data_IF_637342466604
#
_entry.id   IF_637342466604
#
_cell.length_a   1.000
_cell.length_b   1.000
_cell.length_c   1.000
_cell.angle_alpha   90.00
_cell.angle_beta   90.00
_cell.angle_gamma   90.00
#
_symmetry.space_group_name_H-M   'P 1'
#
loop_
_entity.id
_entity.type
_entity.pdbx_description
1 polymer ?
#
# COMPACT_ATOMS: atom_id res chain seq x y z
N UNK A 1 -24.40 -2.03 -1.31
CA UNK A 1 -23.26 -3.12 -1.61
C UNK A 1 -23.38 -4.46 -1.15
N UNK A 2 -22.95 -5.46 -1.80
CA UNK A 2 -23.71 -7.20 -1.32
C UNK A 2 -22.70 -7.19 0.05
N UNK A 3 -23.01 -8.49 0.86
CA UNK A 3 -22.62 -8.41 2.15
C UNK A 3 -21.12 -9.40 1.76
N UNK A 4 -20.94 -9.84 0.66
CA UNK A 4 -19.31 -9.90 0.70
C UNK A 4 -18.32 -9.16 0.91
N UNK A 5 -18.80 -7.59 0.30
CA UNK A 5 -18.08 -6.37 0.30
C UNK A 5 -17.55 -6.13 1.72
N UNK A 6 -18.81 -6.57 2.84
CA UNK A 6 -17.99 -5.94 4.27
C UNK A 6 -17.40 -7.26 4.79
N UNK A 7 -17.57 -8.13 4.20
CA UNK A 7 -16.39 -9.77 4.67
C UNK A 7 -15.03 -9.06 4.20
N UNK A 8 -14.73 -8.71 3.39
CA UNK A 8 -13.47 -8.48 2.73
C UNK A 8 -13.13 -6.77 3.21
N UNK A 9 -13.89 -5.90 3.31
CA UNK A 9 -13.56 -5.16 4.18
C UNK A 9 -12.77 -5.17 5.92
N UNK A 10 -13.87 -6.18 6.10
CA UNK A 10 -13.24 -6.60 8.00
C UNK A 10 -11.86 -7.41 7.95
N UNK A 11 -11.60 -8.60 7.06
CA UNK A 11 -10.46 -9.13 6.56
C UNK A 11 -9.49 -8.73 6.20
N UNK A 12 -9.56 -7.34 5.85
CA UNK A 12 -8.26 -6.51 4.92
C UNK A 12 -8.06 -5.47 6.50
N UNK A 13 -9.13 -5.11 6.94
CA UNK A 13 -8.75 -4.12 8.49
C UNK A 13 -7.90 -5.14 9.05
N UNK A 14 -8.38 -6.10 10.04
CA UNK A 14 -7.64 -6.58 11.01
C UNK A 14 -6.23 -7.17 10.20
N UNK A 15 -6.03 -7.80 8.95
CA UNK A 15 -4.89 -7.49 8.05
C UNK A 15 -4.18 -6.62 8.57
N UNK A 16 -4.63 -5.55 7.74
CA UNK A 16 -3.51 -4.41 8.00
C UNK A 16 -2.98 -3.59 9.04
N UNK A 17 -4.23 -3.58 10.23
CA UNK A 17 -4.06 -3.15 11.47
C UNK A 17 -3.21 -4.09 12.04
N UNK A 18 -2.72 -5.48 11.99
CA UNK A 18 -1.90 -6.20 12.30
C UNK A 18 -0.68 -5.84 12.04
N UNK A 19 -0.46 -5.91 10.31
CA UNK A 19 0.83 -5.26 9.60
C UNK A 19 1.51 -4.44 10.40
N UNK A 20 0.57 -3.10 10.57
CA UNK A 20 1.17 -1.89 11.24
C UNK A 20 1.24 -2.23 12.80
N UNK A 21 0.69 -2.62 13.68
CA UNK A 21 0.83 -2.97 14.66
C UNK A 21 2.41 -3.82 15.13
N UNK A 22 2.25 -5.08 14.15
CA UNK A 22 3.94 -5.31 14.23
C UNK A 22 4.78 -4.95 13.79
N UNK A 23 5.00 -4.21 12.87
CA UNK A 23 5.75 -2.69 12.81
C UNK A 23 6.44 -2.11 14.29
N UNK A 24 5.46 -1.81 15.42
CA UNK A 24 6.07 -1.63 16.02
C UNK A 24 6.57 -2.26 17.07
N UNK A 25 5.91 -3.74 17.08
CA UNK A 25 6.60 -4.90 18.07
C UNK A 25 7.84 -5.45 17.20
N UNK A 26 7.76 -4.89 16.57
CA UNK A 26 9.57 -5.69 15.71
C UNK A 26 10.76 -4.78 15.83
N UNK A 27 10.05 -2.99 15.84
CA UNK A 27 10.52 -2.23 16.63
C UNK A 27 11.51 -2.66 17.78
N UNK A 28 10.07 -2.96 18.28
CA UNK A 28 10.78 -3.13 20.11
C UNK A 28 11.19 -4.34 20.10
N UNK A 29 11.07 -5.56 19.38
CA UNK A 29 12.03 -6.48 19.42
C UNK A 29 13.54 -6.32 19.36
N UNK A 30 14.07 -5.53 18.23
CA UNK A 30 14.84 -5.01 17.46
C UNK A 30 15.80 -4.13 18.75
N UNK A 31 15.00 -3.54 19.47
CA UNK A 31 15.32 -2.61 20.69
C UNK A 31 15.75 -3.35 21.54
N UNK A 32 15.16 -4.20 22.36
CA UNK A 32 15.15 -5.19 22.96
C UNK A 32 16.25 -6.55 23.49
N UNK A 33 17.24 -6.15 21.93
CA UNK A 33 18.35 -7.32 21.65
C UNK A 33 19.07 -6.37 21.41
N UNK A 34 19.29 -5.13 21.85
CA UNK A 34 20.02 -4.48 21.56
C UNK A 34 20.71 -3.63 19.99
N UNK A 35 19.75 -4.30 19.51
CA UNK A 35 20.36 -4.29 17.78
C UNK A 35 20.62 -3.13 17.23
N UNK A 36 21.49 -2.49 16.55
CA UNK A 36 21.63 -1.56 15.46
C UNK A 36 21.04 -0.61 15.11
N UNK A 37 20.82 0.41 15.07
CA UNK A 37 19.78 1.42 14.60
C UNK A 37 19.62 1.15 13.24
N UNK A 38 20.48 1.25 12.66
CA UNK A 38 19.99 0.36 11.06
C UNK A 38 19.41 -0.75 10.73
N UNK A 39 19.23 -1.68 11.68
CA UNK A 39 18.30 -2.49 11.63
C UNK A 39 16.89 -2.36 11.43
N UNK A 40 16.71 -1.75 12.41
CA UNK A 40 15.42 -0.55 12.84
C UNK A 40 14.94 0.04 11.19
N UNK A 41 15.65 1.11 10.60
CA UNK A 41 15.59 1.44 10.12
C UNK A 41 15.08 0.40 8.48
N UNK A 42 15.95 -0.71 8.44
CA UNK A 42 15.74 -2.10 7.40
C UNK A 42 14.77 -2.42 7.21
N UNK A 43 13.82 -2.51 8.39
CA UNK A 43 12.41 -3.48 8.90
C UNK A 43 11.56 -2.30 7.82
N UNK A 44 11.39 -1.48 7.06
CA UNK A 44 10.77 -0.96 6.05
C UNK A 44 11.06 -1.16 4.78
N UNK A 45 12.27 -1.37 4.14
CA UNK A 45 12.64 -1.59 3.03
C UNK A 45 12.63 -3.72 2.88
N UNK A 46 12.94 -3.92 4.05
CA UNK A 46 12.84 -5.90 4.09
C UNK A 46 11.09 -6.15 3.65
N UNK A 47 10.64 -5.10 4.50
CA UNK A 47 8.68 -6.10 4.17
C UNK A 47 8.33 -5.96 2.75
N UNK A 48 8.85 -4.24 2.05
CA UNK A 48 8.91 -3.73 0.90
C UNK A 48 9.46 -4.87 -0.15
N UNK A 49 10.23 -5.34 -0.09
CA UNK A 49 11.43 -6.15 -1.03
C UNK A 49 10.62 -6.91 -1.74
N UNK A 50 9.81 -8.14 -0.89
CA UNK A 50 8.85 -9.08 -1.85
C UNK A 50 7.60 -8.71 -2.50
N UNK A 51 7.53 -7.19 -2.84
CA UNK A 51 6.60 -6.46 -3.53
C UNK A 51 7.06 -6.47 -4.90
N UNK A 52 8.82 -5.89 -4.83
CA UNK A 52 9.18 -6.10 -6.28
C UNK A 52 9.98 -7.11 -6.95
N UNK A 53 10.88 -7.63 -5.99
CA UNK A 53 11.26 -9.23 -6.56
C UNK A 53 10.28 -10.48 -7.12
N UNK A 54 8.96 -10.21 -6.10
CA UNK A 54 8.08 -11.69 -6.37
C UNK A 54 6.78 -10.93 -7.12
N UNK A 55 7.21 -9.71 -7.36
CA UNK A 55 5.63 -9.26 -8.48
C UNK A 55 5.49 -10.31 -9.35
N UNK A 56 6.44 -10.83 -10.31
CA UNK A 56 5.53 -11.64 -11.44
C UNK A 56 4.58 -12.51 -10.70
N UNK A 57 5.19 -13.44 -9.39
CA UNK A 57 4.53 -14.44 -8.99
C UNK A 57 3.82 -14.30 -7.97
N UNK A 58 3.54 -13.26 -7.52
CA UNK A 58 2.33 -13.26 -6.43
C UNK A 58 1.11 -13.07 -7.16
N UNK A 59 1.09 -12.58 -8.41
CA UNK A 59 0.26 -12.07 -9.81
C UNK A 59 -0.45 -12.95 -10.08
N UNK A 60 -0.11 -13.90 -10.64
CA UNK A 60 0.38 -15.46 -10.74
C UNK A 60 -0.74 -16.12 -10.28
N UNK A 61 -0.05 -16.37 -8.89
CA UNK A 61 -0.76 -16.81 -7.63
C UNK A 61 -2.06 -16.48 -7.33
N UNK A 62 -2.23 -14.77 -7.38
CA UNK A 62 -3.53 -14.82 -7.01
C UNK A 62 -4.38 -15.03 -7.90
N UNK A 63 -4.45 -15.25 -9.48
CA UNK A 63 -5.09 -15.37 -10.67
C UNK A 63 -5.50 -16.86 -10.34
N UNK A 64 -4.58 -17.60 -9.77
CA UNK A 64 -4.86 -19.16 -10.07
C UNK A 64 -5.92 -19.96 -8.67
N UNK A 65 -6.17 -19.13 -7.72
CA UNK A 65 -6.77 -19.61 -6.82
C UNK A 65 -7.82 -18.40 -6.60
N UNK A 66 -8.96 -18.77 -5.45
CA UNK A 66 -10.46 -17.87 -5.47
C UNK A 66 -9.49 -16.97 -4.14
N UNK A 67 -10.08 -15.75 -4.43
CA UNK A 67 -9.11 -14.47 -3.64
C UNK A 67 -9.02 -14.67 -2.04
N UNK A 68 -10.53 -15.45 -1.80
CA UNK A 68 -10.11 -15.41 -0.07
C UNK A 68 -9.18 -16.80 0.03
N UNK A 69 -8.72 -17.76 -0.50
CA UNK A 69 -8.12 -18.36 -0.59
C UNK A 69 -6.92 -17.97 -0.33
N UNK A 70 -6.56 -16.85 -1.07
CA UNK A 70 -5.49 -16.21 -1.67
C UNK A 70 -4.72 -15.82 -0.20
N UNK A 71 -5.85 -14.65 0.24
CA UNK A 71 -5.88 -13.73 0.89
C UNK A 71 -5.52 -15.04 2.47
N UNK A 72 -6.35 -15.80 2.49
CA UNK A 72 -6.11 -16.99 3.73
C UNK A 72 -4.61 -17.25 4.07
N UNK A 73 -4.11 -17.97 2.56
CA UNK A 73 -2.73 -18.53 2.51
C UNK A 73 -1.62 -17.56 2.62
N UNK A 74 -1.47 -16.16 2.56
CA UNK A 74 -1.02 -14.72 2.99
C UNK A 74 -0.92 -14.70 4.02
N UNK A 75 -2.28 -14.43 4.88
CA UNK A 75 -2.18 -14.43 6.50
C UNK A 75 -1.49 -15.80 6.97
N UNK A 76 -1.65 -16.49 6.75
CA UNK A 76 -0.77 -17.76 7.16
C UNK A 76 0.56 -17.49 6.98
N UNK A 77 0.79 -17.31 6.33
CA UNK A 77 2.58 -16.91 5.87
C UNK A 77 3.05 -15.67 6.80
N UNK A 78 2.10 -14.71 7.20
CA UNK A 78 2.43 -13.86 8.15
C UNK A 78 2.71 -14.31 9.67
N UNK A 79 1.53 -15.45 10.00
CA UNK A 79 1.67 -15.74 11.17
C UNK A 79 2.94 -16.58 11.14
N UNK A 80 3.51 -17.47 10.03
CA UNK A 80 4.63 -18.16 10.34
C UNK A 80 5.78 -16.79 10.34
N UNK A 81 5.48 -15.91 10.10
CA UNK A 81 6.82 -14.77 10.33
C UNK A 81 6.70 -14.51 11.57
N UNK A 82 5.45 -14.52 12.12
CA UNK A 82 5.79 -14.21 13.59
C UNK A 82 5.97 -15.27 14.41
N UNK A 83 5.54 -16.09 14.38
CA UNK A 83 6.30 -17.40 14.97
C UNK A 83 7.71 -17.47 14.61
N UNK A 84 8.45 -17.21 13.39
CA UNK A 84 9.50 -16.84 13.52
C UNK A 84 10.29 -16.16 14.41
N UNK A 85 9.33 -14.94 14.70
CA UNK A 85 10.20 -14.15 15.55
C UNK A 85 10.34 -14.63 17.03
N UNK A 86 8.72 -15.11 17.41
CA UNK A 86 8.60 -15.98 18.88
C UNK A 86 10.01 -16.95 18.97
N UNK A 87 10.10 -17.84 17.88
CA UNK A 87 11.09 -18.84 18.23
C UNK A 87 12.32 -18.31 17.79
N UNK A 88 13.16 -16.74 17.69
CA UNK A 88 14.46 -16.57 17.70
C UNK A 88 14.85 -16.42 16.14
N UNK A 89 14.18 -16.74 15.80
CA UNK A 89 14.72 -16.26 13.87
C UNK A 89 14.73 -14.66 14.05
N UNK A 90 16.29 -14.75 13.45
CA UNK A 90 16.78 -12.98 13.51
C UNK A 90 15.36 -12.10 12.74
N UNK A 91 15.00 -11.11 13.63
CA UNK A 91 13.82 -10.57 13.45
C UNK A 91 13.58 -9.71 11.96
N UNK A 92 14.60 -9.15 11.25
CA UNK A 92 14.57 -8.73 9.49
C UNK A 92 14.14 -9.77 8.69
N UNK A 93 14.59 -11.12 9.04
CA UNK A 93 14.49 -12.02 8.03
C UNK A 93 12.87 -12.67 8.56
N UNK A 94 12.47 -12.73 9.44
CA UNK A 94 11.15 -13.19 10.00
C UNK A 94 9.97 -12.02 9.72
N UNK A 95 10.45 -10.79 9.56
CA UNK A 95 9.48 -9.58 9.15
C UNK A 95 9.19 -9.65 7.67
N UNK A 96 10.58 -9.80 6.98
CA UNK A 96 10.81 -10.08 5.12
C UNK A 96 9.41 -11.07 4.86
N UNK A 97 9.71 -12.29 6.11
CA UNK A 97 8.58 -13.38 5.68
C UNK A 97 6.77 -12.73 5.63
N UNK A 98 6.57 -11.83 6.51
CA UNK A 98 5.36 -10.85 6.69
C UNK A 98 5.51 -10.70 5.50
N UNK A 99 6.51 -9.80 5.05
CA UNK A 99 6.26 -8.55 3.93
C UNK A 99 6.27 -9.51 3.03
N UNK A 100 6.64 -10.84 2.65
CA UNK A 100 6.06 -11.82 1.65
C UNK A 100 4.52 -11.92 1.52
N UNK A 101 4.00 -12.70 3.06
CA UNK A 101 2.68 -12.49 2.95
C UNK A 101 2.16 -11.05 2.48
N UNK A 102 2.24 -10.22 2.75
CA UNK A 102 1.57 -8.46 2.43
C UNK A 102 1.73 -8.54 1.25
N UNK A 103 2.67 -8.77 0.16
CA UNK A 103 3.02 -8.65 -0.95
C UNK A 103 1.79 -9.75 -2.15
N UNK A 104 1.85 -11.08 -1.15
CA UNK A 104 0.26 -12.55 -1.82
C UNK A 104 -0.69 -11.44 -1.50
N UNK A 105 -1.17 -11.22 -0.24
CA UNK A 105 -1.92 -10.67 -0.18
C UNK A 105 -2.98 -9.33 -1.10
N UNK A 106 -1.95 -8.55 -1.29
CA UNK A 106 -2.31 -7.61 -2.02
C UNK A 106 -3.10 -7.58 -3.43
N UNK A 107 -2.92 -8.80 -4.36
CA UNK A 107 -3.07 -8.43 -5.70
C UNK A 107 -4.41 -9.50 -5.67
N UNK A 108 -4.72 -10.36 -4.22
CA UNK A 108 -6.27 -10.85 -4.13
C UNK A 108 -6.99 -9.91 -2.94
N UNK A 109 -6.37 -8.68 -2.41
CA UNK A 109 -7.17 -7.67 -1.87
C UNK A 109 -7.59 -6.63 -2.75
N UNK A 110 -7.26 -6.15 -3.70
CA UNK A 110 -7.30 -5.06 -4.75
C UNK A 110 -8.36 -5.78 -5.95
N UNK A 111 -7.56 -7.23 -6.30
CA UNK A 111 -8.41 -8.10 -7.15
C UNK A 111 -9.83 -8.51 -6.83
N UNK A 112 -10.28 -8.72 -6.25
CA UNK A 112 -11.63 -9.20 -6.02
C UNK A 112 -12.46 -7.77 -6.01
N UNK A 113 -12.37 -6.90 -6.32
CA UNK A 113 -12.97 -5.64 -6.17
C UNK A 113 -13.45 -5.44 -7.43
N UNK A 114 -12.22 -6.15 -8.59
CA UNK A 114 -12.95 -6.03 -10.25
C UNK A 114 -13.96 -7.04 -10.55
N UNK A 115 -13.43 -7.96 -9.52
CA UNK A 115 -14.26 -9.50 -9.87
C UNK A 115 -16.18 -9.02 -9.02
N UNK A 116 -16.12 -8.64 -8.02
CA UNK A 116 -16.96 -8.97 -7.38
C UNK A 116 -17.89 -7.15 -7.99
N UNK A 117 -17.62 -6.41 -8.34
CA UNK A 117 -18.43 -4.90 -8.32
C UNK A 117 -18.32 -4.79 -9.73
N UNK A 118 -19.25 -3.87 -10.39
CA UNK A 118 -19.63 -3.62 -11.58
C UNK A 118 -18.41 -2.15 -11.21
N UNK A 119 -17.87 -1.52 -12.56
CA UNK A 119 -17.30 -0.63 -12.55
C UNK A 119 -17.46 1.06 -12.55
N UNK A 120 -19.24 0.91 -12.34
CA UNK A 120 -19.98 2.02 -11.35
C UNK A 120 -19.48 2.16 -10.66
N UNK A 121 -19.48 1.26 -9.47
CA UNK A 121 -19.18 0.96 -7.89
C UNK A 121 -17.53 0.76 -7.74
N UNK A 122 -16.42 1.08 -8.41
CA UNK A 122 -15.30 0.66 -8.06
C UNK A 122 -14.81 1.92 -7.36
N UNK A 123 -15.10 3.15 -7.96
CA UNK A 123 -14.20 4.02 -7.41
C UNK A 123 -15.05 4.75 -5.92
N UNK A 124 -16.29 4.04 -5.73
CA UNK A 124 -16.76 4.06 -4.18
C UNK A 124 -15.83 2.80 -3.34
N UNK A 125 -15.58 2.09 -3.83
CA UNK A 125 -15.31 0.59 -3.34
C UNK A 125 -13.97 0.70 -2.83
N UNK A 126 -12.85 1.49 -4.03
CA UNK A 126 -11.58 1.72 -3.57
C UNK A 126 -11.30 3.26 -2.26
N UNK A 127 -12.40 4.29 -2.58
CA UNK A 127 -12.64 4.69 -1.13
C UNK A 127 -12.69 4.19 -0.30
N UNK A 128 -13.67 3.44 0.05
CA UNK A 128 -13.70 2.52 1.71
C UNK A 128 -12.52 1.69 1.84
N UNK A 129 -11.67 0.98 0.69
CA UNK A 129 -10.47 0.13 1.04
C UNK A 129 -9.14 1.34 1.27
N UNK A 130 -9.28 2.30 0.83
CA UNK A 130 -8.06 3.53 1.03
C UNK A 130 -8.38 4.26 2.80
N UNK A 131 -9.64 4.70 3.46
CA UNK A 131 -10.30 5.03 3.65
C UNK A 131 -9.93 4.07 5.04
N UNK A 132 -10.16 2.72 5.02
CA UNK A 132 -10.15 1.52 5.92
C UNK A 132 -8.55 1.15 6.09
N UNK A 133 -7.76 1.22 5.19
CA UNK A 133 -6.48 0.83 5.32
C UNK A 133 -6.05 2.18 6.19
N UNK A 134 -6.01 3.72 5.92
CA UNK A 134 -5.68 4.54 6.52
C UNK A 134 -5.59 4.29 7.84
N UNK A 135 -7.34 3.93 8.07
CA UNK A 135 -7.42 3.75 9.74
C UNK A 135 -6.79 2.31 10.75
N UNK A 136 -6.94 1.78 9.66
CA UNK A 136 -5.62 0.33 9.97
C UNK A 136 -4.64 0.78 10.07
N UNK A 137 -3.79 1.83 9.45
CA UNK A 137 -2.19 2.16 10.01
C UNK A 137 -2.47 3.35 11.44
N UNK A 138 -3.15 3.81 11.56
CA UNK A 138 -3.55 4.75 12.78
C UNK A 138 -3.56 3.92 13.81
N UNK A 139 -4.53 2.89 13.89
CA UNK A 139 -5.27 2.24 15.05
C UNK A 139 -4.10 1.14 15.40
N UNK A 140 -3.69 0.72 14.33
CA UNK A 140 -2.24 -0.25 14.22
C UNK A 140 -1.35 0.23 14.82
N UNK A 141 -0.98 1.38 14.61
CA UNK A 141 0.63 2.15 15.06
C UNK A 141 -0.02 1.84 16.55
N UNK A 142 -0.66 2.44 17.15
CA UNK A 142 -1.75 2.75 18.21
C UNK A 142 -1.95 1.42 19.24
N UNK A 143 -2.39 0.52 18.62
CA UNK A 143 -2.36 -0.95 19.01
C UNK A 143 -1.17 -1.37 19.46
N UNK A 144 -0.22 -1.35 18.57
CA UNK A 144 1.28 -1.75 19.00
C UNK A 144 1.70 -0.86 19.76
N UNK A 145 1.53 0.24 19.69
CA UNK A 145 2.34 1.13 20.97
C UNK A 145 1.91 0.86 22.49
N UNK A 146 0.44 0.15 22.31
CA UNK A 146 0.01 -0.07 24.02
C UNK A 146 0.68 -1.35 23.82
N UNK A 147 0.36 -2.52 23.25
CA UNK A 147 0.50 -3.92 23.20
C UNK A 147 2.07 -4.12 24.07
N UNK A 148 3.25 -3.14 23.41
CA UNK A 148 4.42 -3.01 23.84
C UNK A 148 4.63 -2.18 24.91
N UNK A 149 3.38 -1.12 25.38
CA UNK A 149 3.39 -0.16 26.83
C UNK A 149 3.56 -1.21 28.10
N UNK A 150 3.51 -0.49 29.01
CA UNK A 150 3.75 -1.22 30.23
C UNK A 150 2.61 -1.79 31.12
N UNK A 151 1.73 -1.01 30.67
CA UNK A 151 0.46 -1.99 31.30
C UNK A 151 0.09 -2.65 30.63
N UNK A 152 -0.34 -2.80 29.31
CA UNK A 152 -0.95 -3.95 28.39
C UNK A 152 0.35 -5.10 28.03
N UNK A 153 1.18 -4.57 28.27
CA UNK A 153 2.34 -5.63 28.55
C UNK A 153 2.65 -6.56 29.67
N UNK A 154 2.21 -6.33 30.82
CA UNK A 154 2.20 -7.11 32.12
C UNK A 154 1.13 -7.95 32.02
N UNK A 155 0.23 -7.00 31.45
CA UNK A 155 -1.09 -8.12 31.85
C UNK A 155 -1.17 -9.10 31.05
N UNK A 156 -0.55 -8.90 29.70
CA UNK A 156 -0.22 -10.39 28.45
C UNK A 156 0.63 -11.64 28.93
N UNK A 157 1.72 -10.88 30.31
CA UNK A 157 2.67 -11.46 30.41
C UNK A 157 2.68 -12.32 31.84
N UNK A 158 1.62 -11.51 32.00
CA UNK A 158 0.76 -12.18 33.59
C UNK A 158 -0.09 -13.84 33.08
N UNK A 159 -0.69 -13.67 31.50
CA UNK A 159 -1.62 -14.73 31.53
C UNK A 159 -0.50 -15.94 31.20
N UNK A 160 -0.56 -17.18 32.54
CA UNK A 160 0.51 -18.37 32.59
C UNK A 160 -0.97 -19.14 32.03
N UNK A 161 0.32 -20.11 31.59
CA UNK A 161 -0.86 -21.46 30.83
C UNK A 161 -0.27 -22.53 31.55
N UNK A 162 -0.73 -23.04 32.18
CA UNK A 162 -0.71 -24.25 33.17
C UNK A 162 0.15 -25.22 32.51
N UNK A 163 1.43 -25.70 32.43
CA UNK A 163 2.28 -26.89 31.95
C UNK A 163 2.53 -26.35 30.47
N UNK A 164 2.84 -24.97 29.95
CA UNK A 164 3.55 -24.93 28.76
C UNK A 164 4.79 -23.80 29.25
N UNK A 165 5.43 -24.17 29.17
CA UNK A 165 6.12 -22.48 28.91
C UNK A 165 6.11 -22.12 27.62
N UNK A 166 5.60 -20.82 27.69
CA UNK A 166 5.47 -20.19 26.47
C UNK A 166 6.74 -19.55 25.56
N UNK A 167 7.88 -19.22 26.34
CA UNK A 167 8.89 -18.50 26.02
C UNK A 167 8.88 -16.92 25.19
N UNK A 168 7.73 -16.54 26.04
CA UNK A 168 7.30 -15.60 25.36
C UNK A 168 7.61 -14.90 26.83
N UNK A 169 8.53 -14.37 26.87
CA UNK A 169 9.28 -12.99 28.14
C UNK A 169 9.60 -12.09 27.91
N UNK A 170 9.49 -10.98 26.96
CA UNK A 170 9.43 -9.82 26.46
C UNK A 170 8.08 -9.07 26.26
N UNK A 171 7.99 -7.91 26.77
CA UNK A 171 7.16 -7.02 25.99
C UNK A 171 6.68 -7.04 24.41
N UNK A 172 7.93 -7.58 23.50
CA UNK A 172 7.54 -7.15 22.24
C UNK A 172 7.22 -8.61 22.26
N UNK A 173 7.22 -9.94 22.69
CA UNK A 173 7.48 -11.03 22.52
C UNK A 173 5.70 -11.17 22.66
N UNK A 174 4.73 -10.75 23.86
CA UNK A 174 3.86 -10.30 23.91
C UNK A 174 2.72 -10.27 23.13
N UNK A 175 3.36 -8.54 22.69
CA UNK A 175 2.68 -8.09 21.92
C UNK A 175 2.69 -8.79 20.19
N UNK A 176 3.37 -9.68 19.79
CA UNK A 176 3.73 -10.25 18.53
C UNK A 176 2.75 -11.99 18.91
N UNK A 177 2.63 -12.39 19.43
CA UNK A 177 1.66 -13.10 20.16
C UNK A 177 0.04 -12.83 20.24
N UNK A 178 -0.08 -11.80 20.41
CA UNK A 178 -1.58 -11.53 20.66
C UNK A 178 -1.75 -10.99 18.92
N UNK A 179 -0.71 -10.50 18.50
CA UNK A 179 -1.36 -9.91 16.76
C UNK A 179 -1.25 -11.31 16.23
N UNK A 180 -0.75 -12.40 16.22
CA UNK A 180 -0.63 -13.72 15.98
C UNK A 180 -2.00 -13.65 16.03
N UNK A 181 -2.78 -13.65 16.98
CA UNK A 181 -4.75 -13.76 16.97
C UNK A 181 -5.58 -12.98 16.07
N UNK A 182 -4.63 -11.58 16.57
CA UNK A 182 -5.60 -10.87 15.16
C UNK A 182 -5.21 -11.39 13.71
N UNK A 183 -4.40 -11.81 13.25
CA UNK A 183 -4.01 -12.80 12.00
C UNK A 183 -5.39 -13.82 12.01
N UNK A 184 -5.05 -14.34 12.99
CA UNK A 184 -6.37 -15.45 12.69
C UNK A 184 -7.64 -15.08 12.72
N UNK A 185 -8.28 -13.72 13.14
CA UNK A 185 -9.86 -13.19 12.97
C UNK A 185 -9.51 -13.13 11.79
N UNK A 186 -8.39 -12.16 10.90
CA UNK A 186 -8.80 -11.75 9.63
C UNK A 186 -8.46 -13.21 8.65
N UNK A 187 -7.88 -14.44 8.85
CA UNK A 187 -7.76 -15.50 8.63
C UNK A 187 -9.33 -15.94 8.36
N UNK A 188 -9.87 -15.89 9.18
CA UNK A 188 -11.33 -16.59 9.51
C UNK A 188 -11.87 -15.59 8.68
N UNK A 189 -12.33 -14.21 8.50
CA UNK A 189 -12.96 -14.03 8.13
C UNK A 189 -12.48 -13.85 6.21
N UNK A 190 -11.55 -14.65 5.96
CA UNK A 190 -10.98 -14.96 4.72
C UNK A 190 -11.68 -16.08 4.24
N UNK A 191 -11.91 -17.31 5.07
CA UNK A 191 -12.79 -18.44 4.69
C UNK A 191 -14.07 -17.87 4.37
N UNK A 192 -14.99 -17.04 4.54
CA UNK A 192 -16.28 -16.34 4.46
C UNK A 192 -16.03 -15.70 3.65
N UNK A 193 -15.19 -14.85 2.34
CA UNK A 193 -14.95 -14.30 1.23
C UNK A 193 -16.00 -15.43 0.24
N UNK A 194 -17.12 -14.69 -0.10
CA UNK A 194 -17.43 -15.73 -1.50
C UNK A 194 -16.75 -15.72 -2.44
N UNK A 195 -17.26 -17.21 -3.77
CA UNK A 195 -16.69 -17.09 -4.41
C UNK A 195 -17.14 -16.37 -5.44
N UNK A 196 -16.20 -15.30 -6.58
CA UNK A 196 -16.85 -14.62 -7.30
C UNK A 196 -16.85 -14.96 -8.93
N UNK A 197 -16.87 -16.71 -9.08
CA UNK A 197 -17.51 -17.34 -10.71
C UNK A 197 -16.37 -16.68 -11.30
N UNK A 198 -15.26 -15.99 -11.35
CA UNK A 198 -14.79 -15.67 -12.31
C UNK A 198 -13.37 -17.30 -12.70
N UNK A 199 -13.43 -17.30 -13.87
CA UNK A 199 -12.71 -17.99 -14.33
C UNK A 199 -10.74 -17.86 -13.71
N UNK A 200 -10.69 -19.20 -13.34
CA UNK A 200 -8.88 -19.24 -12.72
C UNK A 200 -7.82 -19.66 -13.49
N UNK A 201 -6.94 -18.61 -14.03
CA UNK A 201 -5.77 -19.18 -14.72
C UNK A 201 -4.61 -20.02 -13.73
N UNK A 202 -4.34 -21.04 -14.28
CA UNK A 202 -3.52 -22.22 -13.47
C UNK A 202 -2.20 -21.69 -14.01
N UNK A 203 -1.48 -21.80 -12.62
CA UNK A 203 -0.16 -21.24 -12.48
C UNK A 203 0.80 -22.31 -13.80
N UNK A 204 0.24 -23.84 -13.59
CA UNK A 204 0.90 -24.45 -14.96
C UNK A 204 0.54 -24.31 -16.08
N UNK A 205 1.34 -23.48 -16.86
CA UNK A 205 0.34 -23.45 -18.53
C UNK A 205 1.07 -24.19 -19.43
N UNK A 206 1.72 -25.09 -19.17
CA UNK A 206 2.68 -26.17 -19.76
C UNK A 206 2.84 -27.91 -18.89
N UNK A 207 1.97 -29.06 -18.62
CA UNK A 207 2.01 -30.13 -18.58
C UNK A 207 3.37 -30.18 -18.61
N UNK A 208 3.88 -30.57 -19.80
CA UNK A 208 5.01 -31.21 -20.27
C UNK A 208 6.48 -30.52 -19.56
N UNK A 209 6.48 -29.04 -18.96
CA UNK A 209 7.52 -28.44 -18.76
C UNK A 209 7.51 -28.99 -17.23
N UNK A 210 9.01 -28.99 -16.60
CA UNK A 210 9.05 -28.96 -15.12
C UNK A 210 8.59 -27.60 -14.20
N UNK A 211 7.99 -27.94 -13.02
CA UNK A 211 8.16 -26.92 -12.33
C UNK A 211 9.06 -25.70 -12.69
N UNK A 212 10.22 -25.87 -12.23
CA UNK A 212 10.85 -24.45 -12.42
C UNK A 212 10.75 -24.01 -13.50
N UNK A 213 10.76 -24.61 -14.88
CA UNK A 213 10.37 -23.58 -15.91
C UNK A 213 8.93 -23.16 -16.19
N UNK A 214 7.96 -23.53 -15.65
CA UNK A 214 6.98 -23.13 -15.64
C UNK A 214 6.71 -21.46 -14.71
N UNK A 215 7.87 -21.63 -13.48
CA UNK A 215 7.91 -20.53 -12.56
C UNK A 215 8.45 -19.89 -12.92
N UNK A 216 9.44 -19.54 -14.19
CA UNK A 216 10.61 -19.00 -14.52
C UNK A 216 9.62 -18.21 -15.77
N UNK A 217 8.89 -19.11 -16.56
CA UNK A 217 7.81 -18.80 -17.47
C UNK A 217 6.76 -16.98 -17.03
N UNK A 218 6.74 -16.96 -15.94
CA UNK A 218 6.04 -16.03 -14.85
C UNK A 218 7.02 -15.05 -15.26
N UNK A 219 7.67 -14.80 -15.85
CA UNK A 219 8.83 -12.95 -15.60
C UNK A 219 8.27 -13.12 -17.62
N UNK A 220 8.59 -13.22 -18.26
CA UNK A 220 8.31 -13.06 -19.38
C UNK A 220 6.90 -12.28 -20.07
N UNK A 221 5.90 -13.20 -18.90
CA UNK A 221 4.17 -13.08 -18.98
C UNK A 221 4.42 -11.76 -17.94
N UNK A 222 4.46 -11.33 -16.66
CA UNK A 222 4.88 -10.13 -16.05
C UNK A 222 5.36 -9.19 -16.58
N UNK A 223 6.48 -9.35 -17.66
CA UNK A 223 6.79 -7.84 -18.34
C UNK A 223 5.90 -7.65 -19.23
N UNK A 224 5.13 -8.73 -19.92
CA UNK A 224 4.46 -8.61 -21.22
C UNK A 224 2.97 -7.93 -20.67
N UNK A 225 2.80 -8.39 -19.41
CA UNK A 225 1.53 -7.45 -18.63
C UNK A 225 2.06 -6.46 -18.11
N UNK A 226 3.16 -5.89 -17.97
CA UNK A 226 3.50 -4.83 -17.44
C UNK A 226 3.82 -3.66 -18.81
N UNK A 227 4.61 -4.09 -19.92
CA UNK A 227 4.53 -3.31 -21.05
C UNK A 227 3.11 -3.36 -21.66
N UNK A 228 1.89 -4.16 -21.46
CA UNK A 228 0.59 -3.97 -22.12
C UNK A 228 -0.18 -2.91 -21.70
N UNK A 229 -0.04 -2.57 -20.11
CA UNK A 229 -0.69 -1.83 -19.41
C UNK A 229 -0.01 -0.02 -19.54
N UNK A 230 1.78 -0.34 -20.27
CA UNK A 230 2.11 0.52 -20.28
C UNK A 230 1.88 1.27 -21.66
N UNK A 231 0.77 0.45 -22.65
CA UNK A 231 0.32 0.68 -23.79
C UNK A 231 -0.52 1.06 -24.12
N UNK A 232 -1.37 0.72 -22.87
CA UNK A 232 -3.12 1.26 -23.14
C UNK A 232 -3.15 2.65 -22.53
N UNK A 233 -3.80 3.32 -23.61
CA UNK A 233 -3.87 4.57 -23.53
C UNK A 233 -4.60 5.55 -21.65
N UNK A 234 -5.69 4.62 -21.25
CA UNK A 234 -5.84 4.91 -19.97
C UNK A 234 -4.97 4.44 -19.25
N UNK A 235 -4.18 3.67 -19.25
CA UNK A 235 -3.74 2.20 -18.10
C UNK A 235 -2.12 3.13 -17.69
N UNK A 236 -1.53 3.68 -19.27
CA UNK A 236 0.28 4.34 -18.92
C UNK A 236 -0.41 5.24 -17.79
N UNK A 237 -1.69 6.50 -18.33
CA UNK A 237 -1.90 7.34 -17.66
C UNK A 237 -2.08 7.03 -16.06
N UNK A 238 -3.29 6.46 -15.80
CA UNK A 238 -3.67 5.88 -14.36
C UNK A 238 -2.29 5.18 -13.47
N UNK A 239 -1.53 4.37 -14.36
CA UNK A 239 -0.35 3.71 -13.89
C UNK A 239 1.02 4.85 -13.62
N UNK A 240 1.25 5.44 -14.26
CA UNK A 240 1.99 7.11 -13.99
C UNK A 240 1.51 7.70 -12.74
N UNK A 241 0.01 8.01 -12.56
CA UNK A 241 -0.11 8.80 -11.29
C UNK A 241 -0.16 8.35 -10.14
N UNK A 242 -0.83 6.81 -10.45
CA UNK A 242 -0.39 6.22 -9.10
C UNK A 242 0.68 5.60 -8.27
N UNK A 243 1.85 5.65 -9.34
CA UNK A 243 3.17 4.94 -9.36
C UNK A 243 4.17 6.49 -8.68
N UNK A 244 3.62 7.51 -9.30
CA UNK A 244 4.24 8.69 -8.63
C UNK A 244 3.65 9.20 -7.51
N UNK A 245 2.39 8.73 -7.34
CA UNK A 245 1.47 9.35 -5.79
C UNK A 245 2.14 8.60 -4.93
N UNK A 246 2.20 7.27 -5.21
CA UNK A 246 2.99 6.20 -4.08
C UNK A 246 4.01 6.65 -3.79
N UNK A 247 4.65 6.63 -4.78
CA UNK A 247 6.21 7.11 -4.49
C UNK A 247 6.60 8.37 -4.10
N UNK A 248 5.95 9.64 -4.05
CA UNK A 248 6.03 10.82 -3.23
C UNK A 248 5.45 10.54 -1.44
N UNK A 249 3.60 9.68 -1.58
CA UNK A 249 3.63 9.16 -0.28
C UNK A 249 4.11 8.34 0.92
N UNK A 250 4.66 7.85 -0.17
CA UNK A 250 6.12 6.30 0.53
C UNK A 250 6.87 7.07 1.61
N UNK A 251 7.55 8.65 0.70
CA UNK A 251 8.74 9.30 1.14
C UNK A 251 8.26 9.85 1.89
N UNK A 252 7.38 10.82 2.25
CA UNK A 252 5.97 12.15 2.60
C UNK A 252 6.20 11.73 4.02
N UNK A 253 6.39 10.69 4.90
CA UNK A 253 6.82 10.52 5.87
C UNK A 253 7.85 11.35 6.41
N UNK A 254 9.04 10.64 5.91
CA UNK A 254 10.51 11.22 6.22
C UNK A 254 10.76 12.80 6.19
N UNK A 255 9.73 13.35 5.31
CA UNK A 255 10.11 14.72 4.40
C UNK A 255 8.93 15.75 5.36
N UNK A 256 7.79 14.99 6.05
CA UNK A 256 7.40 15.58 7.14
C UNK A 256 8.35 15.65 8.49
N UNK A 257 8.88 14.80 8.78
CA UNK A 257 9.28 14.41 9.97
C UNK A 257 10.87 15.59 9.69
N UNK A 258 11.55 15.53 8.72
CA UNK A 258 13.13 16.08 8.35
C UNK A 258 12.48 18.05 8.27
N UNK A 259 11.49 18.54 8.08
CA UNK A 259 10.53 19.77 7.71
C UNK A 259 10.43 20.23 9.36
N UNK A 260 9.62 18.96 9.90
CA UNK A 260 9.18 19.60 11.49
C UNK A 260 10.36 19.78 12.52
N UNK A 261 11.00 19.08 12.09
CA UNK A 261 12.34 19.60 13.42
C UNK A 261 13.46 20.36 13.03
N UNK A 262 13.36 20.95 11.67
CA UNK A 262 13.49 22.45 10.91
C UNK A 262 12.98 23.42 11.34
N UNK A 263 11.98 23.63 10.79
CA UNK A 263 10.58 24.48 10.97
C UNK A 263 10.05 25.00 12.27
N UNK A 264 9.39 23.92 13.25
CA UNK A 264 9.08 23.20 14.52
C UNK A 264 9.78 23.43 15.34
N UNK A 265 11.04 22.77 15.54
CA UNK A 265 12.07 22.06 16.52
C UNK A 265 11.02 21.27 16.80
N UNK A 266 10.87 20.26 16.32
CA UNK A 266 9.71 18.97 17.26
C UNK A 266 10.94 17.90 16.76
N UNK A 267 10.52 17.24 18.16
CA UNK A 267 11.25 15.50 18.18
C UNK A 267 10.50 14.69 17.21
N UNK A 268 11.20 13.59 17.06
CA UNK A 268 10.79 12.61 16.28
C UNK A 268 8.82 12.05 17.17
N UNK A 269 8.95 12.22 17.82
CA UNK A 269 7.38 11.63 18.44
C UNK A 269 6.53 12.83 18.04
N UNK A 270 6.62 14.51 18.17
CA UNK A 270 5.83 15.39 18.09
C UNK A 270 5.92 15.01 16.53
N UNK A 271 7.18 15.30 15.64
CA UNK A 271 6.93 15.53 14.05
C UNK A 271 5.70 14.28 13.62
N UNK A 272 5.80 13.04 14.22
CA UNK A 272 5.10 11.42 13.65
C UNK A 272 3.61 11.70 14.20
N UNK A 273 3.24 12.89 14.80
CA UNK A 273 2.07 12.96 14.56
C UNK A 273 1.19 14.13 13.98
N UNK A 274 2.40 14.26 13.21
CA UNK A 274 1.97 15.53 11.71
C UNK A 274 1.89 14.54 10.79
N UNK A 275 2.31 13.24 10.57
CA UNK A 275 1.83 12.03 9.67
C UNK A 275 0.83 11.87 9.56
N UNK A 276 0.27 11.50 10.96
CA UNK A 276 -1.02 10.97 11.27
C UNK A 276 -2.07 12.09 10.65
N UNK A 277 -1.87 13.48 10.84
CA UNK A 277 -2.67 14.86 10.52
C UNK A 277 -2.61 14.50 8.67
N UNK A 278 -1.90 14.12 7.98
CA UNK A 278 -1.91 13.96 6.87
C UNK A 278 -2.63 12.95 6.70
N UNK A 279 -2.62 11.90 6.83
CA UNK A 279 -3.30 10.60 7.17
C UNK A 279 -4.70 10.68 7.31
N UNK A 280 -5.44 11.68 7.86
CA UNK A 280 -6.45 11.91 8.42
C UNK A 280 -7.17 12.79 7.11
N UNK A 281 -6.34 13.59 6.57
CA UNK A 281 -6.50 14.55 5.40
C UNK A 281 -6.35 13.59 4.22
N UNK A 282 -5.90 12.50 4.17
CA UNK A 282 -5.79 11.46 2.77
C UNK A 282 -7.45 10.68 2.88
N UNK A 283 -7.37 10.15 4.46
CA UNK A 283 -9.07 9.44 4.58
C UNK A 283 -10.54 10.55 4.08
N UNK A 284 -10.24 11.94 4.35
CA UNK A 284 -11.07 12.40 3.99
C UNK A 284 -11.58 13.08 2.61
N UNK A 285 -10.09 13.35 2.08
CA UNK A 285 -9.71 13.03 0.56
C UNK A 285 -10.60 12.30 0.00
N UNK A 286 -10.14 10.58 -0.08
CA UNK A 286 -10.73 9.97 -0.51
C UNK A 286 -12.33 9.35 -0.05
N UNK A 287 -12.75 9.82 0.72
CA UNK A 287 -14.16 9.99 1.27
C UNK A 287 -15.05 10.78 0.03
N UNK A 288 -13.76 12.13 -0.01
CA UNK A 288 -14.86 12.70 -0.64
C UNK A 288 -14.65 12.38 -2.05
N UNK A 289 -13.93 11.70 -3.13
CA UNK A 289 -13.70 11.14 -4.15
C UNK A 289 -14.47 10.39 -4.19
N UNK A 290 -14.56 9.34 -3.26
CA UNK A 290 -15.74 7.89 -3.47
C UNK A 290 -16.97 8.28 -3.41
N UNK A 291 -17.54 9.88 -3.50
CA UNK A 291 -18.91 10.33 -2.97
C UNK A 291 -19.03 11.10 -4.84
N UNK A 292 -18.10 11.77 -5.19
CA UNK A 292 -18.32 12.81 -5.67
C UNK A 292 -17.22 12.25 -7.77
N UNK A 293 -16.42 11.25 -7.33
CA UNK A 293 -16.23 11.09 -8.99
C UNK A 293 -16.76 9.99 -9.54
N UNK A 294 -16.33 9.73 -10.79
CA UNK A 294 -16.95 8.46 -11.23
C UNK A 294 -16.11 8.15 -12.02
N UNK A 295 -16.18 7.09 -12.14
CA UNK A 295 -14.87 5.97 -12.90
C UNK A 295 -14.43 6.86 -14.79
N UNK A 296 -15.18 7.39 -15.13
CA UNK A 296 -15.06 7.99 -16.42
C UNK A 296 -14.47 9.46 -16.14
N UNK A 297 -14.70 9.77 -15.05
CA UNK A 297 -13.99 11.48 -14.77
C UNK A 297 -12.88 11.31 -14.57
N UNK A 298 -11.92 10.26 -13.77
CA UNK A 298 -10.68 9.98 -13.23
C UNK A 298 -9.56 10.07 -13.57
N UNK A 299 -9.30 10.68 -14.97
CA UNK A 299 -8.29 11.59 -15.44
C UNK A 299 -8.62 13.29 -15.20
N UNK A 300 -9.61 13.53 -15.02
CA UNK A 300 -9.73 14.94 -14.67
C UNK A 300 -9.10 15.33 -12.82
N UNK A 301 -8.91 14.53 -12.36
CA UNK A 301 -8.31 15.01 -11.12
C UNK A 301 -6.35 14.71 -11.02
N UNK A 302 -5.86 14.39 -12.37
CA UNK A 302 -4.53 14.77 -12.43
C UNK A 302 -3.75 16.38 -11.94
N UNK A 303 -4.77 17.32 -12.38
CA UNK A 303 -4.02 18.54 -11.58
C UNK A 303 -3.85 18.39 -10.27
N UNK A 304 -4.51 17.71 -9.29
CA UNK A 304 -4.11 18.29 -8.13
C UNK A 304 -3.08 17.50 -7.57
N UNK A 305 -2.18 16.41 -8.52
CA UNK A 305 -0.96 16.10 -8.28
C UNK A 305 0.40 17.20 -8.48
N UNK A 306 -0.13 17.81 -9.93
CA UNK A 306 0.61 18.96 -9.59
C UNK A 306 0.92 20.02 -8.23
N UNK A 307 -0.42 20.10 -7.95
CA UNK A 307 -1.07 21.19 -6.76
C UNK A 307 0.30 20.82 -5.68
N UNK A 308 -0.02 19.16 -5.44
CA UNK A 308 0.35 18.72 -4.38
C UNK A 308 2.26 18.99 -4.29
N UNK A 309 2.67 18.83 -5.25
CA UNK A 309 4.30 19.00 -5.21
C UNK A 309 4.47 20.34 -5.39
N UNK A 310 3.49 21.03 -5.54
CA UNK A 310 3.60 22.38 -4.99
C UNK A 310 3.25 23.34 -3.63
N UNK A 311 2.36 22.25 -3.51
CA UNK A 311 2.28 22.29 -1.85
C UNK A 311 3.22 22.07 -0.61
N UNK A 312 3.85 21.10 -1.42
CA UNK A 312 5.46 20.43 -0.53
C UNK A 312 6.80 21.32 -0.73
N UNK A 313 6.57 22.44 -1.88
CA UNK A 313 7.66 24.00 -1.37
C UNK A 313 6.96 24.45 -0.95
N UNK A 314 5.69 24.87 -0.97
CA UNK A 314 5.15 25.75 -0.02
C UNK A 314 5.41 25.53 1.55
N UNK A 315 5.43 24.29 1.68
CA UNK A 315 5.38 24.01 3.17
C UNK A 315 6.85 24.20 3.83
N UNK A 316 7.68 24.49 3.09
CA UNK A 316 9.04 25.05 3.60
C UNK A 316 8.81 26.22 4.12
N UNK A 317 7.57 27.49 3.62
CA UNK A 317 7.59 28.40 4.23
C UNK A 317 7.22 29.05 5.73
N UNK A 318 6.16 27.14 6.25
CA UNK A 318 5.60 27.08 7.08
C UNK A 318 6.48 27.14 8.58
N UNK A 319 6.12 27.67 9.40
CA UNK A 319 7.08 27.61 10.47
C UNK A 319 6.13 27.85 12.05
N UNK A 320 4.78 27.85 11.62
CA UNK A 320 3.82 27.47 12.41
C UNK A 320 2.76 26.67 12.57
N UNK A 321 2.71 26.02 14.01
CA UNK A 321 1.53 24.34 14.14
C UNK A 321 0.41 24.93 13.22
N UNK A 322 -0.57 25.97 13.88
CA UNK A 322 -1.98 26.96 13.45
C UNK A 322 -2.08 26.33 11.90
N UNK A 323 -0.94 26.70 10.88
CA UNK A 323 -0.78 26.92 10.15
C UNK A 323 -0.74 25.79 8.88
N UNK A 324 0.31 24.69 9.86
CA UNK A 324 0.87 23.52 9.34
C UNK A 324 -0.25 22.54 9.13
N UNK A 325 -1.25 22.37 10.52
CA UNK A 325 -2.46 21.58 10.54
C UNK A 325 -3.18 21.50 9.51
N UNK A 326 -3.78 22.50 8.61
CA UNK A 326 -4.38 22.60 7.85
C UNK A 326 -4.25 22.60 7.08
N UNK A 327 -3.03 22.55 6.50
CA UNK A 327 -1.72 22.53 5.69
C UNK A 327 -1.52 21.45 5.22
N UNK A 328 -1.32 20.12 6.48
CA UNK A 328 -1.15 18.88 6.07
C UNK A 328 -2.55 18.22 5.93
N UNK A 329 -3.36 18.77 6.33
CA UNK A 329 -4.72 18.20 6.31
C UNK A 329 -5.26 18.49 4.72
N UNK A 330 -4.68 19.67 4.01
CA UNK A 330 -5.21 19.67 2.48
C UNK A 330 -4.10 19.00 1.72
N UNK A 331 -2.96 19.06 1.84
CA UNK A 331 -2.25 18.05 1.28
C UNK A 331 -2.41 16.83 1.40
N UNK A 332 -2.78 16.22 2.43
CA UNK A 332 -3.48 15.02 2.62
C UNK A 332 -4.67 14.57 1.83
N UNK A 333 -5.59 15.58 2.31
CA UNK A 333 -6.87 15.35 0.98
C UNK A 333 -6.82 15.59 -0.46
N UNK A 334 -5.71 16.32 -0.85
CA UNK A 334 -5.53 16.29 -2.26
C UNK A 334 -5.21 14.88 -2.70
N UNK A 335 -4.18 14.06 -2.41
CA UNK A 335 -4.05 13.34 -2.29
C UNK A 335 -4.86 11.90 -2.07
N UNK A 336 -5.49 12.25 -1.06
CA UNK A 336 -6.68 10.95 -0.87
C UNK A 336 -7.38 11.59 -2.65
N UNK A 337 -8.33 12.30 -2.57
CA UNK A 337 -8.62 13.16 -3.92
C UNK A 337 -8.46 12.42 -5.22
N UNK A 338 -7.32 12.40 -5.31
CA UNK A 338 -6.21 12.21 -6.50
C UNK A 338 -6.22 10.33 -6.57
N UNK A 339 -6.06 9.88 -5.84
CA UNK A 339 -5.32 8.73 -5.58
C UNK A 339 -6.86 7.59 -5.52
N UNK A 340 -7.62 7.93 -5.26
CA UNK A 340 -9.09 7.06 -5.29
C UNK A 340 -9.79 6.82 -6.44
N UNK A 341 -9.97 7.76 -7.58
CA UNK A 341 -10.63 7.32 -9.07
C UNK A 341 -9.56 7.04 -9.98
N UNK A 342 -8.56 7.47 -9.76
CA UNK A 342 -7.19 6.64 -10.01
C UNK A 342 -7.05 5.29 -10.29
N UNK A 343 -6.56 4.58 -8.96
CA UNK A 343 -6.93 3.51 -8.76
C UNK A 343 -8.03 2.79 -9.25
N UNK A 344 -9.12 3.24 -9.09
CA UNK A 344 -9.97 2.86 -9.79
C UNK A 344 -10.41 2.34 -11.38
N UNK A 345 -9.51 3.40 -12.30
CA UNK A 345 -9.35 3.31 -13.31
C UNK A 345 -8.15 1.96 -13.82
N UNK A 346 -7.22 2.47 -13.09
CA UNK A 346 -6.17 1.55 -12.98
C UNK A 346 -6.69 -0.40 -12.95
N UNK A 347 -7.06 -0.12 -11.70
CA UNK A 347 -7.98 -1.78 -11.67
C UNK A 347 -8.82 -1.77 -12.74
N UNK A 348 -9.83 -1.08 -13.30
CA UNK A 348 -10.80 -1.33 -14.67
C UNK A 348 -9.76 -2.03 -15.57
N UNK A 349 -9.08 -0.50 -15.98
CA UNK A 349 -8.06 -1.25 -17.04
C UNK A 349 -7.30 -2.45 -17.42
N UNK A 350 -6.65 -2.40 -15.89
CA UNK A 350 -6.06 -4.18 -15.76
C UNK A 350 -6.45 -5.01 -15.45
N UNK A 351 -7.70 -5.46 -15.07
CA UNK A 351 -8.81 -6.33 -14.78
C UNK A 351 -9.17 -6.90 -16.38
N UNK A 352 -9.66 -5.97 -17.15
CA UNK A 352 -9.82 -6.21 -18.35
C UNK A 352 -8.69 -6.64 -19.96
N UNK A 353 -7.77 -6.07 -19.30
CA UNK A 353 -6.06 -6.03 -20.10
C UNK A 353 -5.16 -8.12 -20.08
N UNK A 354 -5.41 -8.30 -18.25
CA UNK A 354 -4.57 -9.29 -18.44
C UNK A 354 -5.01 -10.20 -16.86
N UNK A 355 -6.72 -9.67 -16.39
CA UNK A 355 -7.11 -10.01 -15.01
C UNK A 355 -6.66 -9.35 -13.87
N UNK A 356 -7.16 -9.50 -12.99
CA UNK A 356 -7.11 -8.55 -11.51
C UNK A 356 -5.56 -9.11 -11.08
N UNK A 357 -5.14 -10.27 -10.69
CA UNK A 357 -4.32 -10.61 -9.57
C UNK A 357 -3.00 -9.91 -10.34
N UNK A 358 -2.98 -10.17 -11.38
CA UNK A 358 -1.35 -9.56 -12.77
C UNK A 358 -1.26 -8.00 -12.68
N UNK A 359 -2.38 -7.58 -12.55
CA UNK A 359 -2.75 -6.30 -12.67
C UNK A 359 -2.33 -5.70 -11.31
N UNK A 360 -2.86 -5.96 -10.30
CA UNK A 360 -2.13 -5.28 -9.08
C UNK A 360 -0.93 -5.35 -8.97
N UNK A 361 -0.27 -6.69 -9.17
CA UNK A 361 0.95 -6.89 -8.83
C UNK A 361 1.64 -6.05 -9.60
N UNK A 362 1.59 -5.91 -11.31
CA UNK A 362 2.03 -4.70 -11.95
C UNK A 362 2.05 -3.16 -11.52
N UNK A 363 0.78 -2.83 -11.06
CA UNK A 363 0.64 -1.55 -10.17
C UNK A 363 1.52 -1.60 -8.64
N UNK A 364 1.75 -2.53 -8.02
CA UNK A 364 2.62 -2.88 -7.01
C UNK A 364 3.85 -2.55 -7.28
N UNK A 365 4.53 -3.15 -8.50
CA UNK A 365 5.89 -3.40 -8.87
C UNK A 365 6.48 -2.13 -9.30
N UNK A 366 4.82 -1.35 -9.89
CA UNK A 366 5.61 0.14 -10.42
C UNK A 366 5.81 1.26 -8.97
N UNK A 367 4.75 0.98 -7.92
CA UNK A 367 4.92 1.68 -6.97
C UNK A 367 5.72 1.52 -6.20
N UNK A 368 6.08 0.41 -5.73
CA UNK A 368 7.30 -0.11 -4.72
C UNK A 368 8.79 0.63 -5.35
N UNK A 369 8.51 0.23 -6.86
CA UNK A 369 9.98 0.78 -7.69
C UNK A 369 10.04 2.05 -7.26
N UNK A 370 8.81 3.31 -7.33
CA UNK A 370 9.04 4.42 -7.50
C UNK A 370 9.34 4.64 -6.09
N UNK A 371 8.70 4.62 -5.39
CA UNK A 371 8.72 4.45 -3.43
C UNK A 371 10.73 4.42 -3.38
N UNK A 372 11.14 3.47 -3.50
CA UNK A 372 12.73 2.88 -3.74
C UNK A 372 13.62 4.29 -4.13
N UNK A 373 12.64 4.43 -5.61
CA UNK A 373 13.45 5.12 -6.53
C UNK A 373 13.44 6.63 -5.91
N UNK A 374 12.62 7.59 -5.76
CA UNK A 374 12.64 8.87 -5.59
C UNK A 374 13.28 9.06 -3.43
N UNK A 375 12.76 7.76 -2.61
CA UNK A 375 13.58 7.54 -1.85
C UNK A 375 15.01 8.25 -1.61
N UNK A 376 15.73 7.18 -3.00
CA UNK A 376 17.23 7.14 -2.68
C UNK A 376 17.64 8.37 -3.10
N UNK A 377 16.67 9.09 -4.39
CA UNK A 377 17.04 10.17 -4.91
C UNK A 377 17.36 11.29 -3.88
N UNK A 378 15.96 11.36 -2.73
CA UNK A 378 16.07 12.14 -1.47
C UNK A 378 17.42 12.01 -0.79
N UNK A 379 17.79 10.56 -0.58
CA UNK A 379 18.78 10.08 0.39
C UNK A 379 20.02 11.15 -0.11
N UNK A 380 20.11 10.51 -1.34
CA UNK A 380 21.78 11.46 -1.86
C UNK A 380 21.46 12.71 -1.90
N UNK A 381 20.33 12.75 -1.97
CA UNK A 381 20.42 14.88 -2.21
C UNK A 381 20.96 15.42 -0.79
N UNK A 382 20.37 15.08 0.35
CA UNK A 382 20.69 14.91 1.85
C UNK A 382 22.10 14.43 2.28
N UNK A 383 22.30 13.65 2.04
CA UNK A 383 23.83 12.78 1.85
C UNK A 383 24.96 13.98 0.90
N UNK A 384 24.57 14.47 -0.22
CA UNK A 384 24.96 15.37 -0.68
C UNK A 384 25.52 16.95 0.77
N UNK A 385 24.61 17.27 1.19
CA UNK A 385 24.87 18.40 2.66
C UNK A 385 23.57 18.86 2.32
N UNK A 386 22.63 18.86 1.46
CA UNK A 386 21.66 19.85 0.99
C UNK A 386 20.65 20.32 2.00
N UNK A 387 20.61 21.63 2.44
CA UNK A 387 19.32 21.50 4.08
C UNK A 387 18.16 20.79 3.66
N UNK A 388 17.62 20.54 4.80
CA UNK A 388 15.79 20.17 4.36
C UNK A 388 14.86 20.75 3.79
N UNK A 389 14.82 21.87 3.71
CA UNK A 389 14.69 23.10 3.03
C UNK A 389 14.26 22.92 1.56
N UNK A 390 15.85 22.61 0.80
CA UNK A 390 16.57 22.45 -0.47
C UNK A 390 16.16 21.15 -1.19
N UNK A 391 16.05 19.90 -0.03
CA UNK A 391 16.23 18.78 -0.39
C UNK A 391 14.75 18.48 -0.73
N UNK A 392 13.32 19.28 0.11
CA UNK A 392 12.18 19.14 -0.09
C UNK A 392 12.10 19.92 -1.09
N UNK A 393 12.23 20.85 -1.21
CA UNK A 393 11.72 22.03 -2.65
C UNK A 393 12.00 21.28 -3.24
N UNK A 394 13.68 20.35 -3.96
CA UNK A 394 13.21 19.82 -4.98
C UNK A 394 13.14 18.81 -5.23
N UNK A 395 12.51 17.63 -4.49
CA UNK A 395 11.74 16.59 -4.16
C UNK A 395 10.35 17.37 -5.02
N UNK A 396 9.62 18.41 -4.06
CA UNK A 396 8.17 18.52 -4.85
C UNK A 396 8.25 19.28 -6.09
N UNK A 397 9.06 19.98 -7.20
CA UNK A 397 9.29 20.44 -8.01
C UNK A 397 9.31 19.25 -8.88
N UNK A 398 10.02 18.11 -8.38
CA UNK A 398 10.53 16.98 -9.53
C UNK A 398 9.18 16.17 -9.33
N UNK A 399 8.29 16.07 -8.25
CA UNK A 399 6.71 15.88 -8.22
C UNK A 399 6.03 16.11 -8.85
N UNK A 400 5.89 17.87 -8.89
CA UNK A 400 5.25 18.42 -9.83
C UNK A 400 5.47 18.58 -11.20
N UNK A 401 6.64 18.69 -11.76
CA UNK A 401 7.12 18.28 -13.07
C UNK A 401 6.93 17.05 -13.50
N UNK A 402 6.61 16.04 -12.66
CA UNK A 402 6.52 14.60 -13.63
C UNK A 402 4.84 14.48 -13.93
N UNK A 403 4.12 15.08 -12.65
CA UNK A 403 2.61 15.29 -12.84
C UNK A 403 2.03 16.05 -13.80
N UNK A 404 3.04 17.24 -14.20
CA UNK A 404 2.84 18.07 -15.23
C UNK A 404 3.33 17.59 -16.53
N UNK A 405 4.07 16.38 -16.52
CA UNK A 405 4.17 15.70 -17.90
C UNK A 405 3.18 14.71 -18.06
N UNK A 406 2.87 14.15 -17.01
CA UNK A 406 1.71 13.38 -17.30
C UNK A 406 0.26 13.66 -17.69
N UNK A 407 0.36 15.03 -17.24
CA UNK A 407 -0.95 15.46 -17.63
C UNK A 407 -0.70 16.21 -19.10
N UNK A 408 0.75 16.21 -19.62
CA UNK A 408 0.60 16.86 -21.40
C UNK A 408 0.53 15.50 -21.99
N UNK A 409 1.25 14.30 -21.72
CA UNK A 409 1.30 13.06 -21.97
C UNK A 409 -0.54 12.93 -22.04
N UNK A 410 -1.36 13.14 -20.80
CA UNK A 410 -2.77 12.68 -21.35
C UNK A 410 -3.66 13.28 -22.45
N UNK A 411 -3.41 14.76 -22.47
CA UNK A 411 -3.24 15.84 -23.32
C UNK A 411 -3.32 15.06 -24.98
N UNK A 412 -2.00 14.84 -25.07
CA UNK A 412 -1.72 14.56 -26.26
C UNK A 412 -2.56 13.21 -26.57
N UNK A 413 -3.03 12.59 -25.62
CA UNK A 413 -3.73 11.02 -26.43
C UNK A 413 -4.69 11.44 -26.65
N UNK A 414 -5.25 12.48 -26.04
CA UNK A 414 -7.10 12.85 -26.45
C UNK A 414 -7.07 13.37 -27.30
N UNK A 415 -5.61 14.13 -28.44
CA UNK A 415 -5.69 14.87 -29.50
C UNK A 415 -5.41 13.89 -30.53
N UNK A 416 -4.38 12.98 -30.39
CA UNK A 416 -3.79 12.23 -31.21
C UNK A 416 -4.96 10.35 -31.42
N UNK A 417 -4.95 10.55 -30.28
CA UNK A 417 -5.91 8.57 -29.82
C UNK A 417 -6.89 9.05 -29.74
N UNK A 418 -7.87 9.71 -30.00
CA UNK A 418 -9.58 10.63 -29.87
C UNK A 418 -10.30 8.74 -29.81
N UNK A 419 -10.05 8.50 -30.43
CA UNK A 419 -11.37 7.85 -30.92
C UNK A 419 -10.78 6.32 -30.19
N UNK A 420 -9.62 6.21 -29.87
CA UNK A 420 -9.31 5.20 -28.29
C UNK A 420 -9.45 5.73 -27.10
N UNK A 421 -9.34 6.75 -26.71
CA UNK A 421 -9.74 6.98 -25.48
C UNK A 421 -11.16 7.31 -24.99
N UNK A 422 -11.64 7.82 -26.29
CA UNK A 422 -13.15 7.61 -25.94
C UNK A 422 -13.85 6.71 -25.75
N UNK A 423 -13.18 5.89 -26.83
CA UNK A 423 -13.71 4.30 -26.59
C UNK A 423 -13.61 3.28 -24.96
N UNK A 424 -12.30 3.87 -24.92
CA UNK A 424 -12.25 3.50 -23.29
C UNK A 424 -12.73 3.55 -22.50
N UNK A 425 -12.79 5.14 -22.03
CA UNK A 425 -14.10 6.06 -21.23
C UNK A 425 -15.50 5.27 -21.81
N UNK A 426 -15.53 4.91 -22.52
CA UNK A 426 -16.95 4.59 -22.70
C UNK A 426 -17.32 3.26 -22.30
N UNK A 427 -16.06 2.47 -22.70
CA UNK A 427 -16.30 0.79 -21.77
C UNK A 427 -16.37 1.07 -20.40
N UNK A 428 -15.45 2.19 -20.07
CA UNK A 428 -15.38 2.48 -18.46
C UNK A 428 -16.65 3.06 -17.88
N UNK A 429 -17.55 3.84 -18.67
CA UNK A 429 -18.86 4.37 -18.66
C UNK A 429 -20.04 2.83 -18.27
N UNK A 430 -20.17 2.05 -19.73
CA UNK A 430 -21.25 1.30 -19.49
C UNK A 430 -21.02 -0.32 -19.25
N UNK A 431 -19.66 -0.12 -18.68
CA UNK A 431 -18.98 -1.98 -18.17
C UNK A 431 -19.67 -2.23 -17.02
N UNK A 432 -20.71 -3.06 -17.04
CA UNK A 432 -21.55 -3.67 -16.01
C UNK A 432 -21.56 -5.01 -16.02
N UNK A 433 -20.60 -5.57 -16.23
CA UNK A 433 -19.76 -6.80 -16.43
C UNK A 433 -19.77 -7.83 -15.26
N UNK A 434 -21.15 -8.33 -14.82
CA UNK A 434 -21.19 -9.69 -14.29
C UNK A 434 -21.71 -11.44 -14.76
#
# INVERSE_FOLDING_TARGET
MKRGFYTIMSAQFFSSLADNALFVAAVELLRTEGAPEWQRAALVPMFALFYVVLAPFVGAFADALPKGKVMFISNAIKVVGCLMMLFGSHPLMAYAVVGLGAAAYSPAKYGILTELLPASQLVKANGWIEGLTIASIILGVLLGGQLVGQHLSVLLLSIDIPLIDTGVDTAAESAIAALILVYMVAAWFNTRIPHTGVEMRPLRTNPSRNVLANTLALLPDFWACNNRLWRDKLGQISLSTTTLFWGAGGNLKFIVLAWAAVALGYNTTQASALTGVVAIGTAVGAVVASMRMRLDAATKVIPLGIAMGLLLILMVFINNIWLAIPFLILLGGLGGYLVVPMNALLQHRGHNLMGAGRSIAVQNFNEQACILGLGAFYSICTGMGLSAYTAISIFGLLVAGFMWIIQRWHAHNCIHHKDEVEHLLDIARHDNHH
#
